data_IF_225069360059
#
_entry.id   IF_225069360059
#
_cell.length_a   1.000
_cell.length_b   1.000
_cell.length_c   1.000
_cell.angle_alpha   90.00
_cell.angle_beta   90.00
_cell.angle_gamma   90.00
#
_symmetry.space_group_name_H-M   'P 1'
#
loop_
_entity.id
_entity.type
_entity.pdbx_description
1 polymer ?
#
# COMPACT_ATOMS: atom_id res chain seq x y z
N UNK A 1 -6.39 25.78 26.83
CA UNK A 1 -5.55 24.73 27.68
C UNK A 1 -5.79 23.19 26.70
N UNK A 2 -7.72 23.37 26.59
CA UNK A 2 -8.22 22.18 26.25
C UNK A 2 -7.85 22.24 24.17
N UNK A 3 -7.64 22.78 23.42
CA UNK A 3 -7.02 23.15 22.40
C UNK A 3 -5.89 22.17 22.36
N UNK A 4 -4.59 22.66 22.87
CA UNK A 4 -3.44 22.18 22.41
C UNK A 4 -3.38 21.03 23.11
N UNK A 5 -3.68 20.47 23.92
CA UNK A 5 -4.19 18.96 24.33
C UNK A 5 -4.99 18.02 23.13
N UNK A 6 -5.43 18.74 22.46
CA UNK A 6 -6.38 17.70 21.20
C UNK A 6 -5.43 18.23 20.17
N UNK A 7 -4.68 19.23 19.74
CA UNK A 7 -3.98 18.81 19.29
C UNK A 7 -2.92 17.99 19.17
N UNK A 8 -1.72 18.07 20.50
CA UNK A 8 -1.31 17.18 20.58
C UNK A 8 -1.59 16.07 20.56
N UNK A 9 -2.57 15.68 20.90
CA UNK A 9 -3.54 14.29 20.94
C UNK A 9 -3.49 13.62 19.29
N UNK A 10 -4.08 14.82 18.42
CA UNK A 10 -4.24 14.11 16.97
C UNK A 10 -3.27 13.97 16.45
N UNK A 11 -1.93 15.05 16.96
CA UNK A 11 -0.49 14.76 16.16
C UNK A 11 0.49 13.45 16.87
N UNK A 12 0.12 13.10 18.39
CA UNK A 12 0.74 11.50 19.01
C UNK A 12 0.39 10.12 17.67
N UNK A 13 -1.76 10.54 17.58
CA UNK A 13 -2.18 9.31 16.99
C UNK A 13 -1.82 9.28 15.58
N UNK A 14 -1.52 10.46 15.05
CA UNK A 14 -1.09 10.02 13.17
C UNK A 14 0.11 9.99 13.70
N UNK A 15 1.28 10.29 13.85
CA UNK A 15 2.35 9.67 14.18
C UNK A 15 2.77 8.36 14.28
N UNK A 16 1.66 7.32 15.55
CA UNK A 16 1.39 6.31 15.80
C UNK A 16 0.98 5.88 14.70
N UNK A 17 0.05 6.08 13.34
CA UNK A 17 -0.63 5.76 12.91
C UNK A 17 0.20 5.41 11.52
N UNK A 18 0.90 6.55 10.79
CA UNK A 18 1.38 6.29 10.33
C UNK A 18 2.96 6.09 10.25
N UNK A 19 3.10 4.52 9.77
CA UNK A 19 3.43 3.61 9.34
C UNK A 19 4.73 4.02 8.12
N UNK A 20 5.22 5.05 8.27
CA UNK A 20 6.02 5.61 6.91
C UNK A 20 7.51 4.94 6.87
N UNK A 21 7.84 4.90 8.34
CA UNK A 21 9.30 4.42 8.62
C UNK A 21 9.28 2.69 8.52
N UNK A 22 8.93 2.23 8.44
CA UNK A 22 8.37 0.79 8.37
C UNK A 22 8.77 -0.03 6.86
N UNK A 23 8.16 1.12 6.16
CA UNK A 23 9.24 0.32 4.64
C UNK A 23 9.76 1.08 3.46
N UNK A 24 10.19 2.39 4.02
CA UNK A 24 10.64 3.17 3.53
C UNK A 24 12.33 3.10 3.58
N UNK A 25 12.85 1.99 4.45
CA UNK A 25 13.95 1.45 4.00
C UNK A 25 14.01 0.64 3.20
N UNK A 26 13.83 -0.25 2.88
CA UNK A 26 13.41 -1.76 2.59
C UNK A 26 13.61 -1.04 0.62
N UNK A 27 12.71 0.25 0.77
CA UNK A 27 12.05 0.77 -0.89
C UNK A 27 13.49 1.59 -0.92
N UNK A 28 14.50 2.03 -0.43
CA UNK A 28 15.71 2.67 0.02
C UNK A 28 16.81 1.89 -0.74
N UNK A 29 17.26 0.79 0.21
CA UNK A 29 17.46 -0.20 0.19
C UNK A 29 17.99 -0.92 -1.35
N UNK A 30 16.79 -1.54 -1.63
CA UNK A 30 16.40 -1.92 -3.23
C UNK A 30 16.95 -0.85 -3.87
N UNK A 31 16.36 0.19 -4.09
CA UNK A 31 16.71 1.10 -5.14
C UNK A 31 17.91 1.68 -5.22
N UNK A 32 19.02 1.57 -4.01
CA UNK A 32 20.33 2.20 -3.90
C UNK A 32 21.11 0.33 -4.37
N UNK A 33 20.79 -0.54 -4.14
CA UNK A 33 21.21 -1.65 -4.51
C UNK A 33 21.31 -1.76 -6.20
N UNK A 34 20.10 -1.65 -6.52
CA UNK A 34 19.73 -1.61 -8.03
C UNK A 34 20.57 -0.53 -8.92
N UNK A 35 21.04 0.74 -8.26
CA UNK A 35 21.78 1.75 -9.02
C UNK A 35 23.04 1.33 -8.93
N UNK A 36 23.24 0.35 -7.79
CA UNK A 36 24.59 0.05 -7.56
C UNK A 36 25.13 -1.08 -8.51
N UNK A 37 24.00 -1.60 -9.47
CA UNK A 37 24.35 -3.26 -10.06
C UNK A 37 24.37 -3.67 -9.50
N UNK A 38 24.37 -4.34 -8.17
CA UNK A 38 24.33 -5.20 -7.05
C UNK A 38 22.89 -5.99 -6.77
N UNK A 39 22.48 -7.05 -8.04
CA UNK A 39 21.09 -7.00 -8.44
C UNK A 39 20.92 -8.50 -7.09
N UNK A 40 21.82 -8.65 -6.50
CA UNK A 40 22.13 -10.31 -5.61
C UNK A 40 21.72 -9.36 -4.12
N UNK A 41 22.15 -8.31 -3.84
CA UNK A 41 21.69 -7.51 -2.49
C UNK A 41 20.36 -6.91 -2.95
N UNK A 42 19.86 -6.69 -4.35
CA UNK A 42 18.56 -6.06 -4.39
C UNK A 42 17.15 -6.98 -3.84
N UNK A 43 18.11 -8.89 -4.86
CA UNK A 43 17.51 -9.98 -4.28
C UNK A 43 16.56 -9.92 -2.94
N UNK A 44 18.08 -9.90 -2.11
CA UNK A 44 18.03 -10.25 -0.84
C UNK A 44 17.02 -9.33 0.14
N UNK A 45 17.16 -8.07 -0.06
CA UNK A 45 16.15 -6.97 0.38
C UNK A 45 14.53 -7.64 0.07
N UNK A 46 14.59 -7.97 -1.04
CA UNK A 46 13.48 -7.53 -1.78
C UNK A 46 12.72 -9.03 -1.36
N UNK A 47 13.53 -10.19 -1.30
CA UNK A 47 12.63 -11.33 -0.31
C UNK A 47 12.38 -10.93 0.67
N UNK A 48 13.32 -10.80 2.31
CA UNK A 48 12.58 -10.16 2.82
C UNK A 48 11.66 -9.27 3.21
N UNK A 49 11.31 -8.46 2.16
CA UNK A 49 10.69 -7.30 2.36
C UNK A 49 8.75 -7.90 1.67
N UNK A 50 8.93 -8.56 1.29
CA UNK A 50 7.91 -9.68 0.31
C UNK A 50 7.44 -10.73 1.27
N UNK A 51 8.56 -10.97 1.80
CA UNK A 51 8.22 -12.89 2.31
C UNK A 51 8.10 -13.94 1.81
N UNK A 52 8.70 -13.81 0.65
CA UNK A 52 8.98 -15.00 -0.71
C UNK A 52 9.88 -14.58 -1.64
N UNK A 53 10.94 -15.76 -1.59
CA UNK A 53 12.04 -15.64 -2.63
C UNK A 53 11.67 -14.67 -3.70
N UNK A 54 13.04 -13.98 -4.02
CA UNK A 54 12.82 -13.02 -5.11
C UNK A 54 14.14 -13.58 -6.11
N UNK A 55 14.76 -14.53 -6.21
CA UNK A 55 15.92 -14.93 -6.80
C UNK A 55 16.28 -14.89 -8.37
N UNK A 56 14.95 -15.35 -8.65
CA UNK A 56 14.69 -15.64 -10.21
C UNK A 56 14.43 -14.41 -10.35
N UNK A 57 14.17 -13.22 -9.93
CA UNK A 57 14.01 -11.91 -10.87
C UNK A 57 14.84 -11.41 -11.44
N UNK A 58 14.93 -10.63 -12.74
CA UNK A 58 16.17 -9.89 -13.74
C UNK A 58 15.95 -8.21 -13.01
N UNK A 59 16.50 -7.80 -13.30
CA UNK A 59 16.81 -6.47 -12.44
C UNK A 59 15.65 -5.52 -12.57
N UNK A 60 14.86 -5.76 -13.70
CA UNK A 60 13.85 -5.10 -14.01
C UNK A 60 12.45 -4.99 -13.50
N UNK A 61 12.38 -6.84 -13.23
CA UNK A 61 11.36 -7.01 -12.22
C UNK A 61 11.33 -7.16 -10.67
N UNK A 62 12.74 -7.02 -10.37
CA UNK A 62 12.64 -6.69 -9.13
C UNK A 62 12.77 -5.01 -8.91
N UNK A 63 13.09 -4.37 -9.94
CA UNK A 63 12.50 -2.53 -9.75
C UNK A 63 10.93 -2.55 -9.96
N UNK A 64 10.49 -3.17 -10.61
CA UNK A 64 9.32 -3.18 -10.87
C UNK A 64 8.06 -3.78 -9.59
N UNK A 65 8.81 -4.98 -9.16
CA UNK A 65 8.45 -5.56 -7.79
C UNK A 65 8.39 -4.65 -6.62
N UNK A 66 9.57 -3.77 -6.44
CA UNK A 66 9.94 -2.62 -5.13
C UNK A 66 8.72 -1.42 -5.15
N UNK A 67 8.07 -1.04 -6.93
CA UNK A 67 7.58 0.06 -7.04
C UNK A 67 6.26 -0.32 -6.53
N UNK A 68 5.87 -1.78 -6.83
CA UNK A 68 4.17 -2.02 -6.32
C UNK A 68 4.59 -1.80 -5.09
N UNK A 69 4.92 -2.67 -4.28
CA UNK A 69 5.58 -2.97 -2.68
C UNK A 69 5.37 -1.72 -2.27
N UNK A 70 5.93 -0.82 -3.01
CA UNK A 70 6.18 0.58 -2.12
C UNK A 70 5.17 1.26 -2.26
N UNK A 71 4.29 1.57 -3.49
CA UNK A 71 3.23 1.86 -3.62
C UNK A 71 1.86 1.56 -2.72
N UNK A 72 2.50 0.11 -2.98
CA UNK A 72 0.84 -0.75 -1.70
C UNK A 72 1.38 -0.12 -0.67
N UNK A 73 2.15 -0.34 0.16
CA UNK A 73 2.75 -0.02 1.38
C UNK A 73 2.61 1.48 1.71
N UNK A 74 2.65 2.34 0.89
CA UNK A 74 2.10 3.85 1.01
C UNK A 74 0.96 4.29 1.08
N UNK A 75 0.43 3.75 0.00
CA UNK A 75 -1.07 3.19 0.52
C UNK A 75 -1.96 2.85 1.62
N UNK A 76 -1.29 1.93 2.07
CA UNK A 76 -2.22 1.17 3.36
C UNK A 76 -1.80 2.21 4.46
N UNK A 77 -0.24 2.63 4.60
CA UNK A 77 0.47 2.88 5.67
C UNK A 77 0.16 4.23 5.60
N UNK A 78 0.04 5.49 4.81
CA UNK A 78 -0.04 6.83 4.62
C UNK A 78 -1.49 7.27 4.27
N UNK A 79 -1.99 6.87 3.01
CA UNK A 79 -3.23 7.23 2.22
C UNK A 79 -4.31 6.94 2.58
N UNK A 80 -4.64 5.70 3.25
CA UNK A 80 -5.71 4.88 3.85
C UNK A 80 -5.96 5.77 5.14
N UNK A 81 -4.71 5.80 5.95
CA UNK A 81 -4.66 6.79 7.40
C UNK A 81 -5.18 8.20 7.39
N UNK A 82 -4.53 8.83 6.77
CA UNK A 82 -4.73 10.73 6.45
C UNK A 82 -6.29 10.33 5.99
N UNK A 83 -6.50 9.54 5.02
CA UNK A 83 -8.01 9.38 4.29
C UNK A 83 -9.46 9.64 5.12
N UNK A 84 -8.74 8.34 6.30
CA UNK A 84 -9.57 8.27 7.71
C UNK A 84 -9.39 9.29 9.21
N UNK A 85 -8.42 9.88 8.81
CA UNK A 85 -8.09 10.59 9.81
C UNK A 85 -8.85 12.20 9.67
N UNK A 86 -8.65 12.89 8.54
CA UNK A 86 -9.68 13.80 7.75
C UNK A 86 -11.13 13.26 8.02
N UNK A 87 -11.45 12.24 7.26
CA UNK A 87 -13.14 12.15 7.76
C UNK A 87 -13.70 12.10 9.20
N UNK A 88 -12.85 11.20 10.00
CA UNK A 88 -13.40 10.77 11.84
C UNK A 88 -12.59 10.96 12.63
N UNK A 89 -11.11 11.56 12.10
CA UNK A 89 -10.24 12.08 13.17
C UNK A 89 -9.53 11.25 13.10
N UNK A 90 -9.02 10.94 14.74
CA UNK A 90 -7.94 10.38 15.11
C UNK A 90 -8.36 8.55 15.36
N UNK A 91 -9.93 8.83 15.98
CA UNK A 91 -10.57 7.38 15.79
C UNK A 91 -10.24 6.81 14.43
N UNK A 92 -11.02 7.42 13.55
CA UNK A 92 -10.81 6.58 12.48
C UNK A 92 -9.50 6.34 11.74
N UNK A 93 -8.37 7.00 12.14
CA UNK A 93 -7.02 6.01 11.79
C UNK A 93 -6.41 5.18 12.50
N UNK A 94 -6.88 5.00 13.90
CA UNK A 94 -6.89 3.88 14.11
C UNK A 94 -7.83 3.06 13.93
N UNK A 95 -8.87 2.89 13.64
CA UNK A 95 -10.02 2.13 13.02
C UNK A 95 -9.22 1.46 11.50
N UNK A 96 -8.26 2.62 10.75
CA UNK A 96 -8.50 1.87 9.74
C UNK A 96 -7.10 0.82 9.78
N UNK A 97 -6.23 1.77 10.88
CA UNK A 97 -5.04 0.36 11.04
C UNK A 97 -5.35 -0.29 11.42
N UNK A 98 -6.36 -0.88 12.73
CA UNK A 98 -6.40 -1.84 13.20
C UNK A 98 -6.94 -2.60 11.93
N UNK A 99 -8.24 -2.68 11.14
CA UNK A 99 -8.85 -3.43 9.84
C UNK A 99 -7.88 -4.01 9.43
N UNK A 100 -6.45 -2.68 8.87
CA UNK A 100 -5.13 -3.39 8.16
C UNK A 100 -4.38 -4.22 8.99
N UNK A 101 -4.59 -3.94 9.98
CA UNK A 101 -3.34 -5.54 10.95
C UNK A 101 -4.51 -6.34 10.95
N UNK A 102 -5.29 -6.42 10.92
CA UNK A 102 -6.63 -7.25 11.07
C UNK A 102 -6.49 -8.67 9.69
N UNK A 103 -6.83 -7.83 8.71
CA UNK A 103 -6.11 -8.18 7.33
C UNK A 103 -5.27 -8.94 6.83
N UNK A 104 -4.01 -8.29 7.30
CA UNK A 104 -2.67 -8.47 7.22
C UNK A 104 -2.12 -9.88 8.07
N UNK A 105 -2.68 -10.20 9.48
CA UNK A 105 -2.69 -11.01 10.09
C UNK A 105 -3.49 -12.43 9.70
N UNK A 106 -4.56 -12.54 9.22
CA UNK A 106 -5.27 -12.89 8.64
C UNK A 106 -6.51 -13.23 8.13
N UNK A 107 -6.27 -12.31 7.21
CA UNK A 107 -7.30 -11.85 5.82
C UNK A 107 -6.71 -13.35 4.83
N UNK A 108 -5.15 -13.83 4.63
CA UNK A 108 -4.68 -14.74 4.14
C UNK A 108 -5.18 -16.60 4.77
N UNK A 109 -5.28 -16.52 6.33
CA UNK A 109 -5.40 -17.84 6.81
C UNK A 109 -6.18 -18.50 6.08
N UNK A 110 -5.62 -19.77 5.65
CA UNK A 110 -6.38 -21.09 4.99
C UNK A 110 -6.74 -22.10 6.45
N UNK A 111 -6.52 -22.25 7.71
CA UNK A 111 -6.86 -23.16 8.72
C UNK A 111 -7.99 -22.90 8.81
N UNK A 112 -8.90 -24.10 8.74
CA UNK A 112 -10.41 -24.84 9.59
C UNK A 112 -10.60 -23.37 10.25
N UNK A 113 -9.97 -23.37 11.58
CA UNK A 113 -10.44 -22.43 12.47
C UNK A 113 -10.36 -21.19 12.44
N UNK A 114 -9.41 -20.56 11.66
CA UNK A 114 -9.21 -19.14 11.31
C UNK A 114 -10.09 -18.64 9.98
N UNK A 115 -10.03 -19.51 8.84
CA UNK A 115 -10.80 -19.33 7.42
C UNK A 115 -11.60 -18.35 7.53
N UNK A 116 -13.01 -18.77 8.31
CA UNK A 116 -13.82 -17.81 8.41
C UNK A 116 -13.51 -16.47 9.36
N UNK A 117 -12.83 -16.50 10.28
CA UNK A 117 -12.63 -14.95 10.69
C UNK A 117 -11.62 -14.09 9.62
N UNK A 118 -10.79 -14.90 9.09
CA UNK A 118 -9.89 -14.19 8.09
C UNK A 118 -10.34 -14.10 6.85
N UNK A 119 -12.03 -14.41 6.19
CA UNK A 119 -12.53 -13.83 5.11
C UNK A 119 -13.41 -12.54 5.91
N UNK A 120 -14.12 -12.45 6.79
CA UNK A 120 -14.26 -11.55 7.41
C UNK A 120 -13.93 -10.28 7.55
N UNK A 121 -12.68 -10.60 8.04
CA UNK A 121 -11.57 -9.44 8.00
C UNK A 121 -10.97 -8.58 6.98
N UNK A 122 -10.68 -9.88 5.89
CA UNK A 122 -10.42 -9.18 4.31
C UNK A 122 -11.52 -8.66 3.76
N UNK A 123 -13.38 -9.17 4.17
CA UNK A 123 -13.83 -8.26 3.45
C UNK A 123 -14.24 -6.86 4.17
N UNK A 124 -14.45 -7.03 5.52
CA UNK A 124 -14.42 -5.42 6.15
C UNK A 124 -13.47 -4.73 5.42
N UNK A 125 -12.16 -5.12 5.86
CA UNK A 125 -10.76 -4.27 4.92
C UNK A 125 -11.22 -4.09 3.83
N UNK A 126 -11.51 -4.33 2.57
CA UNK A 126 -12.10 -4.34 1.14
C UNK A 126 -13.32 -3.57 1.35
N UNK A 127 -13.91 -3.06 2.28
CA UNK A 127 -15.02 -2.29 2.43
C UNK A 127 -14.96 -0.77 3.09
N UNK A 128 -13.76 -1.11 4.02
CA UNK A 128 -13.16 0.33 4.81
C UNK A 128 -12.21 0.57 3.98
N UNK A 129 -11.42 0.05 2.96
CA UNK A 129 -10.39 0.54 1.97
C UNK A 129 -10.78 1.14 0.47
N UNK A 130 -11.95 1.09 0.39
CA UNK A 130 -12.99 1.18 -0.96
C UNK A 130 -12.84 2.53 -0.81
N UNK A 131 -12.91 3.36 -0.41
CA UNK A 131 -12.85 4.98 -0.32
C UNK A 131 -11.36 5.51 -0.58
N UNK A 132 -10.67 5.16 0.26
CA UNK A 132 -8.92 5.30 0.27
C UNK A 132 -8.41 5.21 -0.67
N UNK A 133 -8.32 4.00 -1.87
CA UNK A 133 -8.25 3.64 -2.44
C UNK A 133 -8.42 4.57 -4.02
N UNK A 134 -9.74 4.83 -3.72
CA UNK A 134 -9.76 5.64 -5.23
C UNK A 134 -9.88 7.16 -4.81
N UNK A 135 -9.28 7.75 -3.26
CA UNK A 135 -8.88 8.99 -3.25
C UNK A 135 -7.71 8.96 -3.61
N UNK A 136 -6.46 7.78 -3.20
CA UNK A 136 -4.90 7.41 -3.44
C UNK A 136 -5.05 7.43 -5.42
N UNK A 137 -6.18 6.65 -5.95
CA UNK A 137 -5.66 6.62 -8.10
C UNK A 137 -6.40 8.26 -8.13
N UNK A 138 -7.64 8.88 -7.84
CA UNK A 138 -7.63 10.13 -7.87
C UNK A 138 -6.34 11.09 -7.68
N UNK A 139 -5.78 10.90 -6.58
CA UNK A 139 -4.60 11.70 -5.94
C UNK A 139 -2.91 11.23 -7.34
N UNK A 140 -3.08 10.22 -7.88
CA UNK A 140 -2.15 9.60 -8.77
C UNK A 140 -2.49 10.87 -9.76
N UNK A 141 -3.78 10.16 -10.39
CA UNK A 141 -4.36 11.02 -11.78
C UNK A 141 -4.16 12.81 -11.79
N UNK A 142 -4.19 13.33 -10.66
CA UNK A 142 -4.03 14.71 -10.44
C UNK A 142 -2.63 15.09 -10.46
N UNK A 143 -1.65 14.07 -10.23
CA UNK A 143 -0.18 14.90 -10.08
C UNK A 143 -0.07 14.12 -11.37
N UNK A 144 -0.02 13.18 -11.66
CA UNK A 144 0.67 12.73 -12.70
C UNK A 144 0.09 12.92 -14.11
N UNK A 145 -0.03 11.95 -15.35
CA UNK A 145 -1.20 11.84 -16.33
C UNK A 145 -2.06 11.58 -15.83
N UNK A 146 -3.11 12.43 -16.40
CA UNK A 146 -4.51 12.66 -15.62
C UNK A 146 -5.00 11.03 -17.11
N UNK A 147 -5.62 11.53 -18.26
CA UNK A 147 -5.64 10.19 -18.67
C UNK A 147 -5.42 9.22 -19.45
N UNK A 148 -3.69 8.95 -18.96
CA UNK A 148 -3.08 7.74 -18.30
C UNK A 148 -3.43 6.69 -17.13
N UNK A 149 -3.78 7.42 -16.07
CA UNK A 149 -4.19 7.14 -14.95
C UNK A 149 -5.95 6.15 -14.75
N UNK A 150 -6.68 7.36 -15.39
CA UNK A 150 -7.77 7.02 -15.46
C UNK A 150 -8.31 5.93 -16.58
N UNK A 151 -7.38 6.03 -17.99
CA UNK A 151 -7.22 4.67 -18.75
C UNK A 151 -6.89 3.75 -18.47
N UNK A 152 -5.96 3.22 -17.61
CA UNK A 152 -5.26 2.29 -16.94
C UNK A 152 -5.78 1.94 -16.17
N UNK A 153 -6.80 2.90 -15.05
CA UNK A 153 -7.46 2.59 -14.00
C UNK A 153 -8.76 1.60 -14.73
N UNK A 154 -9.49 2.01 -15.46
CA UNK A 154 -10.94 1.39 -16.21
C UNK A 154 -10.23 0.23 -17.06
N UNK A 155 -9.20 0.16 -18.04
CA UNK A 155 -9.01 -0.76 -18.36
C UNK A 155 -8.17 -2.46 -17.51
N UNK A 156 -7.38 -1.93 -16.61
CA UNK A 156 -6.26 -2.88 -16.00
C UNK A 156 -6.85 -3.47 -14.96
N UNK A 157 -7.45 -2.80 -14.10
CA UNK A 157 -7.60 -2.73 -12.45
C UNK A 157 -8.56 -3.82 -12.49
N UNK A 158 -8.86 -4.65 -13.33
CA UNK A 158 -10.02 -5.94 -13.39
C UNK A 158 -9.35 -7.35 -13.25
N UNK A 159 -7.73 -6.95 -13.90
CA UNK A 159 -6.73 -7.80 -14.13
C UNK A 159 -6.37 -8.73 -12.93
N UNK A 160 -6.41 -7.57 -11.84
CA UNK A 160 -5.62 -8.10 -10.67
C UNK A 160 -6.85 -8.59 -10.05
N UNK A 161 -5.71 -9.56 -8.78
CA UNK A 161 -6.51 -10.56 -7.97
C UNK A 161 -7.47 -9.81 -7.28
N UNK A 162 -6.52 -8.79 -6.64
CA UNK A 162 -7.42 -8.03 -5.29
C UNK A 162 -7.84 -6.44 -6.30
N UNK A 163 -9.05 -6.62 -6.17
CA UNK A 163 -9.51 -5.09 -6.96
C UNK A 163 -9.04 -3.82 -6.35
N UNK A 164 -8.96 -3.56 -5.29
CA UNK A 164 -8.06 -2.59 -4.59
C UNK A 164 -6.58 -1.94 -4.86
N UNK A 165 -5.95 -3.00 -5.01
CA UNK A 165 -4.60 -2.95 -5.54
C UNK A 165 -4.63 -3.02 -6.30
N UNK A 166 -5.25 -3.71 -7.38
CA UNK A 166 -5.16 -2.96 -8.94
C UNK A 166 -5.85 -1.82 -9.74
N UNK A 167 -6.95 -1.16 -8.63
CA UNK A 167 -7.33 0.79 -8.62
C UNK A 167 -5.83 1.09 -8.85
N UNK A 168 -4.71 1.06 -7.88
CA UNK A 168 -4.35 1.80 -6.88
C UNK A 168 -2.71 1.52 -7.92
N UNK A 169 -2.35 0.72 -8.59
CA UNK A 169 -1.17 0.38 -9.07
C UNK A 169 -1.64 0.82 -10.67
N UNK A 170 -2.37 -0.07 -11.35
CA UNK A 170 -3.17 0.44 -12.39
C UNK A 170 -3.26 1.97 -12.70
N UNK A 171 -3.92 3.35 -11.79
CA UNK A 171 -3.64 4.68 -11.75
C UNK A 171 -2.27 5.14 -11.76
N UNK A 172 -1.53 4.68 -10.51
CA UNK A 172 0.17 4.99 -10.44
C UNK A 172 0.61 4.74 -11.99
N UNK A 173 0.37 3.10 -12.48
CA UNK A 173 0.96 2.94 -13.67
C UNK A 173 0.51 3.73 -14.72
N UNK A 174 -0.44 4.71 -15.11
CA UNK A 174 -0.69 5.25 -16.13
C UNK A 174 -0.33 6.84 -16.05
N UNK A 175 -0.33 7.48 -14.39
CA UNK A 175 0.20 8.31 -14.17
C UNK A 175 1.64 8.72 -14.87
N UNK A 176 2.37 7.57 -14.27
CA UNK A 176 3.59 7.67 -14.32
C UNK A 176 4.64 7.09 -15.65
N UNK A 177 3.22 6.59 -16.66
CA UNK A 177 3.56 6.16 -17.68
C UNK A 177 4.65 4.22 -17.67
N UNK A 178 4.51 3.71 -16.86
CA UNK A 178 5.13 2.71 -16.30
C UNK A 178 4.07 1.80 -16.34
N UNK A 179 4.89 0.25 -16.78
CA UNK A 179 3.98 -0.74 -16.94
C UNK A 179 4.17 -1.48 -15.56
N UNK A 180 3.31 -1.72 -15.03
CA UNK A 180 3.09 -2.24 -13.30
C UNK A 180 2.06 -3.38 -13.80
N UNK A 181 2.53 -4.45 -12.92
CA UNK A 181 1.38 -6.01 -13.33
C UNK A 181 2.10 -6.93 -14.48
N UNK A 182 2.35 -8.15 -14.36
CA UNK A 182 2.82 -9.11 -14.77
C UNK A 182 2.93 -10.62 -14.08
#
# INVERSE_FOLDING_TARGET
>A
VSGVLALAWNIAVLYLALGFRQFSHFYTDVATALRGNDLARAREVLSVWRGESANELTSGEAARVAIELGLMRSHRHVFGVMAWFVLLGPAGAIAYRLAALLNDRWGAARDAETAAFGAFAARAFEVIDWLPVRLTALGFAVVGDFTGAVECWRGQARTWRVRGQGIVLAAAAGALGVKLGG
#
